data_IF_484996047836
#
_entry.id   IF_484996047836
#
_cell.length_a   1.000
_cell.length_b   1.000
_cell.length_c   1.000
_cell.angle_alpha   90.00
_cell.angle_beta   90.00
_cell.angle_gamma   90.00
#
_symmetry.space_group_name_H-M   'P 1'
#
loop_
_entity.id
_entity.type
_entity.pdbx_description
1 polymer ?
#
# COMPACT_ATOMS: atom_id res chain seq x y z
N UNK A 1 -29.92 19.25 -14.41
CA UNK A 1 -30.43 18.60 -13.50
C UNK A 1 -29.39 17.48 -13.66
N UNK A 2 -28.47 16.66 -12.66
CA UNK A 2 -27.79 16.03 -12.65
C UNK A 2 -28.50 14.32 -13.60
N UNK A 3 -30.00 13.95 -13.65
CA UNK A 3 -30.03 13.06 -14.29
C UNK A 3 -30.39 13.63 -15.68
N UNK A 4 -30.33 14.98 -16.39
CA UNK A 4 -29.87 14.91 -17.98
C UNK A 4 -28.53 14.76 -18.32
N UNK A 5 -27.79 15.41 -16.91
CA UNK A 5 -26.11 15.25 -17.32
C UNK A 5 -26.33 13.49 -17.94
N UNK A 6 -26.67 12.48 -16.99
CA UNK A 6 -26.34 11.35 -16.84
C UNK A 6 -26.81 10.65 -17.94
N UNK A 7 -28.17 11.29 -18.57
CA UNK A 7 -28.78 10.58 -19.41
C UNK A 7 -28.21 11.21 -21.19
N UNK A 8 -27.39 12.41 -21.11
CA UNK A 8 -26.81 13.15 -22.27
C UNK A 8 -25.35 12.07 -22.47
N UNK A 9 -24.91 11.87 -21.67
CA UNK A 9 -23.66 11.01 -20.94
C UNK A 9 -24.21 9.47 -21.96
N UNK A 10 -24.56 8.45 -21.15
CA UNK A 10 -25.43 7.54 -21.61
C UNK A 10 -25.61 7.82 -23.37
N UNK A 11 -26.50 8.87 -24.07
CA UNK A 11 -26.58 8.80 -24.77
C UNK A 11 -25.19 9.33 -25.89
N UNK A 12 -24.89 9.78 -25.35
CA UNK A 12 -23.22 10.12 -26.46
C UNK A 12 -22.45 9.20 -26.47
N UNK A 13 -22.79 8.25 -25.18
CA UNK A 13 -21.86 6.51 -25.21
C UNK A 13 -22.48 6.05 -26.31
N UNK A 14 -23.61 5.80 -26.41
CA UNK A 14 -24.66 4.87 -27.19
C UNK A 14 -24.04 5.65 -29.05
N UNK A 15 -23.75 6.91 -29.23
CA UNK A 15 -23.58 7.09 -30.60
C UNK A 15 -22.13 6.91 -31.12
N UNK A 16 -21.08 6.77 -29.74
CA UNK A 16 -19.65 6.39 -29.81
C UNK A 16 -19.73 5.06 -29.96
N UNK A 17 -20.94 3.95 -29.85
CA UNK A 17 -20.76 2.36 -30.11
C UNK A 17 -20.78 2.13 -31.74
N UNK A 18 -19.45 1.19 -31.98
CA UNK A 18 -19.75 0.94 -33.48
C UNK A 18 -19.45 -0.66 -33.26
N UNK A 19 -19.53 -1.20 -34.47
CA UNK A 19 -19.57 -2.73 -34.72
C UNK A 19 -17.86 -2.23 -36.02
N UNK A 20 -16.62 -2.57 -35.25
CA UNK A 20 -15.48 -2.66 -35.91
C UNK A 20 -15.11 -4.21 -36.24
N UNK A 21 -14.57 -4.30 -37.27
CA UNK A 21 -14.00 -5.40 -38.02
C UNK A 21 -12.82 -5.24 -37.08
N UNK A 22 -11.83 -6.69 -36.33
CA UNK A 22 -11.17 -7.27 -35.50
C UNK A 22 -10.00 -7.00 -36.36
N UNK A 23 -9.98 -7.09 -37.97
CA UNK A 23 -8.37 -6.86 -38.47
C UNK A 23 -8.29 -5.66 -38.77
N UNK A 24 -8.86 -4.21 -38.53
CA UNK A 24 -8.75 -3.04 -38.57
C UNK A 24 -8.08 -2.32 -37.11
N UNK A 25 -8.19 -3.17 -36.05
CA UNK A 25 -7.80 -2.57 -34.57
C UNK A 25 -6.34 -3.00 -34.72
N UNK A 26 -5.60 -2.48 -34.28
CA UNK A 26 -3.99 -2.87 -33.85
C UNK A 26 -3.85 -2.38 -31.89
N UNK A 27 -3.04 -3.07 -31.97
CA UNK A 27 -2.17 -3.03 -30.15
C UNK A 27 -1.65 -1.50 -30.36
N UNK A 28 -2.61 -1.11 -28.62
CA UNK A 28 -2.40 0.01 -28.14
C UNK A 28 -0.45 0.00 -28.01
N UNK A 29 0.18 0.94 -28.39
CA UNK A 29 1.99 1.45 -27.83
C UNK A 29 2.06 1.34 -26.36
N UNK A 30 1.01 1.78 -25.66
CA UNK A 30 1.49 1.91 -24.07
C UNK A 30 0.21 1.21 -23.40
N UNK A 31 0.05 -0.23 -23.76
CA UNK A 31 -0.70 -1.42 -22.95
C UNK A 31 0.85 -1.64 -22.41
N UNK A 32 0.05 -2.26 -21.00
CA UNK A 32 1.11 -2.74 -19.75
C UNK A 32 1.51 -3.78 -19.85
N UNK A 33 0.66 -4.88 -20.18
CA UNK A 33 0.41 -7.08 -20.60
C UNK A 33 1.82 -6.70 -21.79
N UNK A 34 2.52 -7.26 -21.04
CA UNK A 34 3.24 -7.98 -21.90
C UNK A 34 3.17 -9.38 -22.11
N UNK A 35 2.89 -10.15 -20.99
CA UNK A 35 2.64 -11.62 -21.29
C UNK A 35 0.88 -11.69 -20.58
N UNK A 36 0.20 -12.78 -21.48
CA UNK A 36 -1.28 -12.96 -21.05
C UNK A 36 -1.28 -14.44 -20.98
N UNK A 37 -1.65 -14.94 -20.06
CA UNK A 37 -2.14 -16.35 -19.67
C UNK A 37 -2.65 -16.90 -20.50
N UNK A 38 -2.29 -17.94 -21.39
CA UNK A 38 -2.74 -18.43 -22.68
C UNK A 38 -4.41 -19.21 -22.14
N UNK A 39 -4.42 -19.50 -20.87
CA UNK A 39 -5.38 -20.69 -20.93
C UNK A 39 -6.90 -19.42 -20.36
N UNK A 40 -6.01 -18.29 -19.74
CA UNK A 40 -7.08 -17.44 -19.00
C UNK A 40 -7.59 -16.66 -20.41
N UNK A 41 -7.09 -16.55 -21.47
CA UNK A 41 -7.58 -16.09 -23.01
C UNK A 41 -8.21 -16.93 -23.68
N UNK A 42 -8.24 -18.26 -23.35
CA UNK A 42 -8.91 -19.12 -24.21
C UNK A 42 -10.14 -18.98 -23.33
N UNK A 43 -10.14 -19.43 -21.63
CA UNK A 43 -11.50 -19.15 -21.30
C UNK A 43 -12.40 -17.74 -21.56
N UNK A 44 -11.46 -16.80 -21.98
CA UNK A 44 -12.74 -15.32 -21.87
C UNK A 44 -12.70 -16.11 -23.76
N UNK A 45 -12.25 -16.36 -24.52
CA UNK A 45 -12.92 -16.73 -26.00
C UNK A 45 -13.75 -18.01 -26.07
N UNK A 46 -13.68 -18.98 -25.36
CA UNK A 46 -15.20 -19.97 -24.89
C UNK A 46 -16.26 -18.81 -24.44
N UNK A 47 -16.00 -17.93 -23.49
CA UNK A 47 -17.38 -17.21 -23.19
C UNK A 47 -17.65 -16.32 -24.28
N UNK A 48 -16.85 -15.75 -24.85
CA UNK A 48 -16.65 -14.60 -25.92
C UNK A 48 -17.81 -15.03 -27.60
N UNK A 49 -17.27 -16.58 -27.73
CA UNK A 49 -18.26 -17.49 -28.64
C UNK A 49 -19.23 -17.76 -28.24
N UNK A 50 -19.83 -18.23 -26.75
CA UNK A 50 -20.94 -18.39 -26.45
C UNK A 50 -22.20 -17.51 -26.01
N UNK A 51 -21.66 -16.32 -25.70
CA UNK A 51 -22.58 -15.10 -25.05
C UNK A 51 -22.49 -13.39 -26.08
N UNK A 52 -21.33 -13.54 -26.89
CA UNK A 52 -20.53 -12.81 -27.63
C UNK A 52 -19.66 -11.88 -26.81
N UNK A 53 -19.14 -10.34 -27.40
CA UNK A 53 -18.92 -9.42 -26.00
C UNK A 53 -19.33 -8.62 -25.48
N UNK A 54 -19.61 -8.93 -24.64
CA UNK A 54 -20.94 -8.51 -23.26
C UNK A 54 -20.46 -7.01 -23.23
N UNK A 55 -18.85 -6.47 -22.95
CA UNK A 55 -18.55 -5.14 -22.27
C UNK A 55 -17.77 -4.66 -23.99
N UNK A 56 -18.08 -3.43 -24.54
CA UNK A 56 -17.16 -2.59 -25.44
C UNK A 56 -15.83 -2.23 -25.42
N UNK A 57 -14.80 -3.13 -26.46
CA UNK A 57 -13.56 -2.20 -25.71
C UNK A 57 -13.24 -1.00 -26.36
N UNK A 58 -12.40 0.19 -25.91
CA UNK A 58 -12.03 1.40 -26.04
C UNK A 58 -11.14 1.55 -27.48
N UNK A 59 -11.36 2.40 -28.68
CA UNK A 59 -10.67 2.24 -29.67
C UNK A 59 -10.55 3.91 -29.80
N UNK A 60 -9.39 4.29 -30.28
CA UNK A 60 -9.49 5.51 -31.60
C UNK A 60 -9.13 5.68 -32.75
N UNK A 61 -9.58 6.55 -33.31
CA UNK A 61 -9.40 6.16 -35.00
C UNK A 61 -7.75 6.50 -35.06
N UNK A 62 -6.70 6.39 -36.01
CA UNK A 62 -5.72 6.11 -36.67
C UNK A 62 -5.57 6.48 -38.06
N UNK A 63 -4.12 6.59 -38.51
CA UNK A 63 -4.28 6.75 -39.96
C UNK A 63 -5.30 5.73 -40.59
N UNK A 64 -5.14 5.99 -41.71
CA UNK A 64 -5.70 4.86 -42.77
C UNK A 64 -6.96 4.17 -42.45
N UNK A 65 -8.14 4.50 -41.75
CA UNK A 65 -9.67 4.02 -41.80
C UNK A 65 -8.88 2.42 -40.37
N UNK A 66 -8.03 2.81 -40.25
CA UNK A 66 -7.72 1.58 -38.87
C UNK A 66 -8.01 2.52 -36.87
N UNK A 67 -8.20 1.71 -36.13
CA UNK A 67 -8.06 1.88 -34.98
C UNK A 67 -7.01 1.30 -34.26
N UNK A 68 -6.60 1.98 -32.78
CA UNK A 68 -5.94 1.60 -32.22
C UNK A 68 -6.33 1.35 -31.33
N UNK A 69 -6.40 0.01 -29.82
CA UNK A 69 -7.02 0.02 -28.77
C UNK A 69 -6.50 0.64 -27.92
N UNK A 70 -7.36 1.51 -26.67
CA UNK A 70 -7.24 2.17 -25.68
C UNK A 70 -7.00 1.31 -24.44
N UNK A 71 -8.55 0.40 -24.66
CA UNK A 71 -8.78 -0.42 -23.85
C UNK A 71 -9.34 -1.78 -24.12
N UNK A 72 -9.30 -2.96 -23.05
CA UNK A 72 -9.90 -4.40 -23.84
C UNK A 72 -8.87 -5.06 -24.65
N UNK A 73 -8.09 -5.12 -25.19
CA UNK A 73 -6.97 -6.09 -25.63
C UNK A 73 -6.98 -7.58 -25.43
N UNK A 74 -7.53 -7.92 -24.45
CA UNK A 74 -7.53 -9.20 -24.32
C UNK A 74 -8.98 -9.79 -24.34
N UNK A 75 -9.82 -9.05 -24.70
CA UNK A 75 -11.45 -9.28 -24.81
C UNK A 75 -11.28 -9.03 -26.78
N UNK A 76 -10.59 -8.27 -27.46
CA UNK A 76 -9.49 -8.28 -28.63
C UNK A 76 -9.25 -9.53 -29.17
N UNK A 77 -8.09 -9.98 -28.41
CA UNK A 77 -7.50 -11.38 -28.58
C UNK A 77 -8.50 -12.55 -28.52
N UNK A 78 -9.14 -12.41 -27.34
CA UNK A 78 -9.81 -13.53 -27.19
C UNK A 78 -11.20 -13.45 -28.32
N UNK A 79 -11.65 -12.42 -28.55
CA UNK A 79 -12.59 -12.39 -29.69
C UNK A 79 -11.85 -12.96 -31.39
N UNK A 80 -10.41 -12.68 -31.56
CA UNK A 80 -9.97 -13.25 -32.93
C UNK A 80 -9.78 -14.76 -32.61
N UNK A 81 -9.32 -15.40 -31.13
CA UNK A 81 -9.56 -17.07 -31.48
C UNK A 81 -10.74 -17.80 -31.53
N UNK A 82 -11.87 -16.71 -30.67
CA UNK A 82 -13.35 -17.09 -30.96
C UNK A 82 -13.89 -17.14 -32.31
N UNK A 83 -13.23 -16.78 -33.48
CA UNK A 83 -13.42 -16.25 -34.47
C UNK A 83 -14.29 -15.74 -35.17
N UNK A 84 -14.61 -14.05 -34.51
CA UNK A 84 -15.67 -13.32 -34.75
C UNK A 84 -14.22 -12.45 -35.72
N UNK A 85 -15.62 -11.71 -36.02
CA UNK A 85 -15.25 -10.49 -37.95
C UNK A 85 -15.36 -9.23 -37.01
N UNK A 86 -16.59 -9.33 -36.51
CA UNK A 86 -16.24 -7.67 -35.78
C UNK A 86 -16.75 -8.08 -34.29
N UNK A 87 -16.94 -6.63 -32.92
CA UNK A 87 -16.75 -6.75 -31.64
C UNK A 87 -17.34 -5.23 -31.89
N UNK A 88 -17.98 -5.04 -30.73
CA UNK A 88 -18.63 -3.88 -29.90
C UNK A 88 -17.33 -2.97 -29.78
N UNK A 89 -17.31 -1.89 -29.92
CA UNK A 89 -16.21 -1.03 -29.94
C UNK A 89 -16.42 0.68 -29.45
N UNK A 90 -16.65 1.30 -28.64
CA UNK A 90 -16.24 2.51 -28.34
C UNK A 90 -15.63 3.38 -28.49
N UNK A 91 -15.96 4.34 -29.96
CA UNK A 91 -14.48 5.32 -30.59
C UNK A 91 -14.73 6.61 -29.99
N UNK A 92 -13.82 6.73 -29.39
CA UNK A 92 -13.11 7.84 -28.46
C UNK A 92 -11.77 8.90 -29.79
N UNK A 93 -12.29 10.13 -30.10
CA UNK A 93 -11.17 10.54 -30.81
C UNK A 93 -10.67 11.02 -30.14
N UNK A 94 -9.37 10.63 -28.96
CA UNK A 94 -8.31 11.39 -28.09
C UNK A 94 -7.10 11.36 -28.90
N UNK A 95 -6.15 12.83 -28.69
CA UNK A 95 -4.48 12.66 -28.81
C UNK A 95 -4.13 11.66 -28.06
N UNK A 96 -3.04 11.49 -28.58
CA UNK A 96 -2.03 10.18 -28.08
C UNK A 96 -1.90 10.36 -26.68
N UNK A 97 -1.96 11.46 -25.81
CA UNK A 97 -1.07 11.60 -24.53
C UNK A 97 -2.58 11.63 -23.92
N UNK A 98 -3.83 11.72 -24.15
CA UNK A 98 -5.28 11.44 -23.53
C UNK A 98 -5.26 9.82 -23.51
N UNK A 99 -4.78 8.95 -24.60
CA UNK A 99 -5.21 7.70 -25.04
C UNK A 99 -4.22 6.77 -23.74
N UNK A 100 -3.32 7.50 -23.77
CA UNK A 100 -2.07 6.71 -22.82
C UNK A 100 -2.45 6.83 -21.09
N UNK A 101 -2.67 8.24 -21.01
CA UNK A 101 -3.90 7.89 -19.87
C UNK A 101 -4.74 7.53 -19.66
N UNK A 102 -5.90 7.54 -20.19
CA UNK A 102 -6.95 6.67 -20.32
C UNK A 102 -6.51 4.96 -20.25
N UNK A 103 -5.60 4.60 -21.21
CA UNK A 103 -5.15 2.86 -20.66
C UNK A 103 -4.06 2.87 -19.18
N UNK A 104 -3.55 3.72 -18.62
CA UNK A 104 -2.81 3.40 -17.35
C UNK A 104 -3.80 4.00 -16.53
N UNK A 105 -4.83 4.98 -16.35
CA UNK A 105 -6.15 5.16 -16.18
C UNK A 105 -6.71 3.65 -15.75
N UNK A 106 -7.60 3.28 -16.46
CA UNK A 106 -7.92 1.74 -16.42
C UNK A 106 -7.35 0.53 -16.12
N UNK A 107 -6.21 0.47 -16.50
CA UNK A 107 -4.70 -0.38 -15.45
C UNK A 107 -4.83 -0.23 -13.98
N UNK A 108 -4.84 0.91 -13.50
CA UNK A 108 -4.88 1.19 -12.21
C UNK A 108 -6.43 0.49 -11.55
N UNK A 109 -7.63 0.44 -12.33
CA UNK A 109 -8.67 0.75 -11.55
C UNK A 109 -8.93 -1.10 -12.08
N UNK A 110 -8.32 -2.02 -12.07
CA UNK A 110 -8.51 -3.28 -12.38
C UNK A 110 -7.91 -3.92 -10.40
N UNK A 111 -9.29 -4.99 -10.43
CA UNK A 111 -9.34 -5.23 -8.76
C UNK A 111 -8.30 -6.31 -8.48
N UNK A 112 -7.49 -6.68 -9.82
CA UNK A 112 -6.31 -7.77 -9.21
C UNK A 112 -4.94 -7.43 -9.11
N UNK A 113 -4.97 -6.07 -9.05
CA UNK A 113 -3.80 -5.71 -8.54
C UNK A 113 -3.39 -5.36 -7.55
N UNK A 114 -2.36 -5.83 -6.82
CA UNK A 114 -1.12 -5.73 -5.98
C UNK A 114 -0.65 -4.35 -5.16
N UNK A 115 -0.96 -3.88 -3.90
CA UNK A 115 -0.28 -2.65 -3.16
C UNK A 115 0.47 -2.20 -4.25
N UNK A 116 2.03 -2.77 -4.64
CA UNK A 116 3.18 -2.43 -4.83
C UNK A 116 2.33 -1.55 -6.61
N UNK A 117 2.31 -2.71 -7.16
CA UNK A 117 1.90 -2.69 -8.58
C UNK A 117 1.07 -1.25 -8.87
N UNK A 118 -0.08 -1.62 -7.75
CA UNK A 118 -0.73 -0.37 -8.03
C UNK A 118 -0.21 1.19 -7.69
N UNK A 119 0.52 0.88 -6.73
CA UNK A 119 1.62 2.06 -6.21
C UNK A 119 2.60 2.66 -7.55
N UNK A 120 3.00 1.75 -7.72
CA UNK A 120 4.01 1.77 -9.49
C UNK A 120 3.08 2.59 -10.68
N UNK A 121 1.96 1.76 -10.95
CA UNK A 121 1.09 2.61 -11.53
C UNK A 121 0.45 4.25 -11.41
N UNK A 122 0.79 4.68 -10.15
CA UNK A 122 0.03 5.83 -9.70
C UNK A 122 1.07 6.71 -10.21
N UNK A 123 2.50 6.66 -9.77
CA UNK A 123 3.43 6.90 -9.97
C UNK A 123 3.68 7.19 -11.21
N UNK A 124 3.83 6.23 -11.96
CA UNK A 124 3.68 6.59 -13.38
C UNK A 124 2.62 8.04 -13.91
N UNK A 125 1.57 7.22 -13.85
CA UNK A 125 0.54 8.35 -14.29
C UNK A 125 0.87 9.64 -13.66
N UNK A 126 1.06 9.57 -12.64
CA UNK A 126 1.41 11.39 -11.93
C UNK A 126 3.27 11.66 -12.46
N UNK A 127 4.09 10.97 -12.82
CA UNK A 127 5.58 11.55 -13.28
C UNK A 127 4.95 11.87 -15.03
N UNK A 128 4.49 11.14 -15.85
CA UNK A 128 4.63 11.10 -17.09
C UNK A 128 3.44 12.28 -17.65
N UNK A 129 2.18 12.76 -16.86
CA UNK A 129 1.66 13.67 -16.72
C UNK A 129 1.92 14.87 -16.04
N UNK A 130 2.70 15.06 -15.09
CA UNK A 130 2.93 15.60 -14.27
C UNK A 130 2.00 16.08 -13.15
N UNK A 131 1.17 15.42 -13.19
CA UNK A 131 0.21 15.52 -12.23
C UNK A 131 0.12 15.82 -10.56
N UNK A 132 -0.25 16.41 -9.75
CA UNK A 132 -0.47 16.48 -8.26
C UNK A 132 -1.65 15.17 -8.10
N UNK A 133 -1.07 14.85 -6.87
CA UNK A 133 -1.47 13.95 -6.16
C UNK A 133 -2.91 13.89 -6.14
N UNK A 134 -3.60 15.18 -6.26
CA UNK A 134 -5.16 15.22 -5.66
C UNK A 134 -5.66 15.04 -7.36
N UNK A 135 -4.92 15.66 -8.09
CA UNK A 135 -5.54 15.57 -9.81
C UNK A 135 -5.21 13.81 -10.10
N UNK A 136 -4.51 13.13 -9.73
CA UNK A 136 -4.47 11.25 -9.93
C UNK A 136 -5.93 11.14 -9.06
N UNK A 137 -6.03 11.85 -7.31
CA UNK A 137 -6.99 11.02 -6.95
C UNK A 137 -8.29 11.08 -7.34
N UNK A 138 -8.60 12.46 -8.08
CA UNK A 138 -9.78 12.58 -9.09
C UNK A 138 -9.84 11.96 -10.42
N UNK A 139 -8.46 11.47 -11.07
CA UNK A 139 -8.04 10.39 -12.28
C UNK A 139 -8.77 9.16 -12.06
N UNK A 140 -8.43 8.25 -11.16
CA UNK A 140 -8.55 7.26 -10.78
C UNK A 140 -9.45 6.50 -9.67
N UNK A 141 -10.41 8.07 -9.11
CA UNK A 141 -11.73 7.83 -8.67
C UNK A 141 -11.25 7.51 -6.79
N UNK A 142 -10.26 8.08 -6.32
CA UNK A 142 -10.04 7.69 -5.35
C UNK A 142 -9.09 8.85 -4.24
N UNK A 143 -9.32 8.89 -2.92
CA UNK A 143 -8.76 9.68 -1.90
C UNK A 143 -7.51 10.20 -2.21
N UNK A 144 -7.30 11.50 -2.24
CA UNK A 144 -5.85 12.07 -2.01
C UNK A 144 -5.06 11.19 -0.82
N UNK A 145 -6.34 11.03 0.40
CA UNK A 145 -4.66 9.86 1.74
C UNK A 145 -4.89 8.76 1.12
N UNK A 146 -5.33 8.17 0.35
CA UNK A 146 -5.39 6.47 -0.12
C UNK A 146 -3.90 6.91 -1.58
N UNK A 147 -3.86 7.91 -2.13
CA UNK A 147 -2.74 7.96 -2.81
C UNK A 147 -1.94 8.40 -2.71
N UNK A 148 -1.81 8.97 -1.03
CA UNK A 148 -0.31 9.46 -0.62
C UNK A 148 0.17 8.54 0.13
N UNK A 149 -0.76 7.71 0.54
CA UNK A 149 -0.25 6.28 1.22
C UNK A 149 0.27 5.26 0.29
N UNK A 150 -0.15 5.09 -0.57
CA UNK A 150 0.63 4.12 -2.02
C UNK A 150 1.48 4.87 -2.75
N UNK A 151 1.64 5.81 -2.64
CA UNK A 151 3.14 6.10 -2.95
C UNK A 151 4.30 6.39 -2.04
N UNK A 152 3.60 6.50 -0.83
CA UNK A 152 4.60 5.85 0.42
C UNK A 152 5.15 5.11 0.28
N UNK A 153 4.52 3.49 -0.46
CA UNK A 153 5.26 2.23 -0.38
C UNK A 153 6.05 1.85 -1.52
N UNK A 154 6.57 3.25 -2.12
CA UNK A 154 7.28 2.98 -3.31
C UNK A 154 9.07 3.05 -2.70
N UNK A 155 8.99 3.95 -1.68
CA UNK A 155 9.59 4.25 -1.08
C UNK A 155 10.48 2.91 0.23
N UNK A 156 9.83 2.41 0.34
CA UNK A 156 10.08 0.62 1.48
C UNK A 156 11.04 -0.04 0.36
N UNK A 157 12.04 -0.85 1.30
CA UNK A 157 12.86 -1.56 1.00
C UNK A 157 12.75 -2.65 0.00
N UNK A 158 12.72 -3.11 -0.67
CA UNK A 158 12.59 -4.21 -1.71
C UNK A 158 12.15 -6.26 -0.81
N UNK A 159 12.56 -6.04 -0.31
CA UNK A 159 12.39 -7.07 1.52
C UNK A 159 11.00 -7.34 1.51
N UNK A 160 10.35 -5.63 1.78
CA UNK A 160 8.68 -5.57 2.36
C UNK A 160 7.87 -5.14 1.61
N UNK A 161 8.53 -4.99 0.32
CA UNK A 161 7.73 -5.24 -1.19
C UNK A 161 7.54 -6.39 -1.57
N UNK A 162 8.10 -7.01 -1.59
CA UNK A 162 7.84 -8.62 -1.46
C UNK A 162 6.91 -9.19 -0.87
N UNK A 163 7.41 -9.32 0.71
CA UNK A 163 6.26 -9.50 2.04
C UNK A 163 5.25 -9.05 1.63
N UNK A 164 4.64 -7.66 1.02
CA UNK A 164 3.35 -7.51 0.75
C UNK A 164 2.72 -7.85 -0.29
N UNK A 165 3.59 -7.63 -1.64
CA UNK A 165 3.39 -8.44 -3.33
C UNK A 165 3.02 -9.69 -2.40
N UNK A 166 3.46 -11.02 -1.94
CA UNK A 166 3.42 -12.20 -1.31
C UNK A 166 2.15 -12.66 -0.32
N UNK A 167 1.21 -11.31 0.28
CA UNK A 167 0.27 -11.04 0.95
C UNK A 167 1.17 -11.69 2.43
N UNK A 168 2.11 -11.73 2.83
CA UNK A 168 2.75 -11.96 4.40
C UNK A 168 2.67 -10.71 5.29
N UNK A 169 2.57 -9.31 4.17
CA UNK A 169 2.22 -8.45 4.93
C UNK A 169 1.19 -7.58 4.50
N UNK A 170 -0.08 -6.76 5.07
CA UNK A 170 -0.99 -6.00 4.65
C UNK A 170 -0.71 -4.69 4.49
N UNK A 171 -1.33 -3.79 3.61
CA UNK A 171 -0.69 -2.34 3.74
C UNK A 171 -0.78 -1.62 4.67
N UNK A 172 -1.70 -2.14 5.73
CA UNK A 172 -1.69 -1.31 7.09
C UNK A 172 -0.55 -1.52 7.80
N UNK A 173 0.24 -2.86 8.01
CA UNK A 173 1.61 -3.38 8.11
C UNK A 173 2.60 -2.43 7.68
N UNK A 174 2.46 -2.67 6.13
CA UNK A 174 3.75 -1.42 5.43
C UNK A 174 3.33 0.50 6.00
N UNK A 175 2.40 0.24 5.51
CA UNK A 175 2.09 1.83 6.40
C UNK A 175 2.94 2.09 7.77
N UNK A 176 2.36 1.16 8.36
CA UNK A 176 2.58 1.60 9.81
C UNK A 176 4.45 1.69 10.18
N UNK A 177 4.84 0.59 9.40
CA UNK A 177 6.65 0.25 9.08
C UNK A 177 7.40 1.58 8.58
N UNK A 178 6.65 2.34 7.69
CA UNK A 178 7.09 3.53 7.33
C UNK A 178 7.35 4.71 8.06
N UNK A 179 6.62 4.20 9.46
CA UNK A 179 7.14 5.63 10.97
C UNK A 179 8.70 4.56 11.62
N UNK A 180 9.19 3.60 11.08
CA UNK A 180 10.67 3.47 11.31
C UNK A 180 11.59 4.16 10.82
N UNK A 181 12.65 4.13 11.08
CA UNK A 181 14.12 4.47 10.47
C UNK A 181 14.52 3.51 9.67
N UNK A 182 14.96 4.16 8.26
CA UNK A 182 14.81 2.93 7.49
C UNK A 182 15.56 1.72 7.66
N UNK A 183 16.78 2.33 8.17
CA UNK A 183 18.05 1.00 8.69
C UNK A 183 17.12 -0.19 9.64
N UNK A 184 15.67 0.51 10.22
CA UNK A 184 15.31 -0.78 11.06
C UNK A 184 13.91 -1.63 10.85
N UNK A 185 13.67 -0.91 9.22
CA UNK A 185 12.04 -1.26 8.87
C UNK A 185 12.44 -2.47 8.31
N UNK A 186 13.02 -3.19 7.35
CA UNK A 186 12.86 -4.93 7.34
C UNK A 186 13.54 -5.52 8.54
N UNK A 187 14.12 -5.14 9.57
CA UNK A 187 14.06 -5.64 10.62
C UNK A 187 12.67 -5.43 11.52
N UNK A 188 11.69 -4.48 11.55
CA UNK A 188 10.59 -4.85 11.73
C UNK A 188 9.46 -5.22 11.42
N UNK A 189 10.02 -5.51 9.49
CA UNK A 189 8.65 -6.43 9.02
C UNK A 189 9.30 -7.92 9.41
N UNK A 190 10.37 -8.58 9.49
CA UNK A 190 10.39 -9.58 9.56
C UNK A 190 9.81 -9.92 11.06
N UNK A 191 9.92 -8.92 12.17
CA UNK A 191 9.24 -9.32 13.17
C UNK A 191 8.05 -9.68 13.60
N UNK A 192 7.56 -8.24 12.58
CA UNK A 192 6.04 -8.70 12.25
C UNK A 192 5.23 -9.97 11.86
N UNK A 193 6.00 -10.43 10.68
CA UNK A 193 5.43 -11.87 9.95
C UNK A 193 5.94 -13.17 11.17
N UNK A 194 6.97 -12.55 11.59
CA UNK A 194 7.78 -14.10 12.78
C UNK A 194 6.13 -13.91 13.84
N UNK A 195 5.53 -13.07 14.27
CA UNK A 195 4.87 -13.14 15.33
C UNK A 195 3.54 -13.02 14.46
N UNK A 196 3.21 -13.24 13.46
CA UNK A 196 2.04 -12.66 13.10
C UNK A 196 1.38 -11.34 13.41
N UNK A 197 1.63 -10.55 13.78
CA UNK A 197 1.88 -9.38 14.17
C UNK A 197 -0.02 -8.72 14.03
N UNK A 198 -0.97 -8.13 14.20
CA UNK A 198 -2.19 -7.25 13.77
C UNK A 198 -1.33 -5.88 13.27
N UNK A 199 -2.00 -5.39 12.30
CA UNK A 199 -1.96 -3.97 11.97
C UNK A 199 -1.65 -3.12 13.29
N UNK A 200 -2.25 -3.45 14.39
CA UNK A 200 -2.51 -2.32 15.63
C UNK A 200 -1.19 -2.67 16.45
N UNK A 201 -0.78 -3.82 16.48
CA UNK A 201 0.00 -4.13 17.28
C UNK A 201 1.44 -4.06 17.03
N UNK A 202 1.80 -4.06 15.19
CA UNK A 202 2.93 -2.96 14.45
C UNK A 202 2.92 -1.50 14.90
N UNK A 203 1.66 -1.11 14.79
CA UNK A 203 1.88 0.37 14.89
C UNK A 203 2.35 0.59 16.76
N UNK A 204 1.68 -0.46 17.56
CA UNK A 204 2.40 0.09 18.21
C UNK A 204 3.99 -0.63 19.02
N UNK A 205 4.42 -1.66 18.20
CA UNK A 205 5.56 -1.76 17.74
C UNK A 205 6.39 -0.71 17.45
N UNK A 206 6.05 -0.26 16.33
CA UNK A 206 6.35 1.27 15.94
C UNK A 206 6.55 1.99 16.68
N UNK A 207 5.49 2.74 17.60
CA UNK A 207 5.62 3.76 18.78
C UNK A 207 6.91 3.00 19.73
N UNK A 208 6.77 1.79 19.71
CA UNK A 208 8.00 1.51 21.03
C UNK A 208 9.38 1.34 20.52
N UNK A 209 9.83 1.24 19.48
CA UNK A 209 11.08 1.15 18.36
C UNK A 209 11.35 2.69 18.08
N UNK A 210 10.22 4.11 17.78
CA UNK A 210 10.66 5.26 17.44
C UNK A 210 10.71 5.70 18.26
N UNK A 211 10.12 5.63 19.86
CA UNK A 211 10.22 6.43 21.13
C UNK A 211 11.38 5.58 21.45
N UNK A 212 13.03 6.20 21.30
CA UNK A 212 14.19 5.69 22.15
C UNK A 212 13.76 5.53 23.01
N UNK A 213 13.78 4.31 24.09
CA UNK A 213 13.55 4.53 25.36
C UNK A 213 13.82 5.73 25.89
N UNK A 214 13.07 6.16 26.28
CA UNK A 214 13.47 7.35 27.37
C UNK A 214 15.08 7.54 27.74
N UNK A 215 16.02 7.88 26.91
CA UNK A 215 17.27 8.19 27.55
C UNK A 215 17.26 7.83 28.70
N UNK A 216 17.98 6.47 30.24
CA UNK A 216 17.49 6.78 31.21
C UNK A 216 18.26 8.20 31.71
N UNK A 217 17.00 9.04 32.58
CA UNK A 217 17.41 9.57 31.99
C UNK A 217 18.66 10.68 32.76
N UNK A 218 19.26 11.44 31.77
CA UNK A 218 20.83 10.72 32.00
C UNK A 218 21.01 11.62 33.53
N UNK A 219 21.79 11.25 34.20
CA UNK A 219 22.26 11.30 35.75
C UNK A 219 21.17 13.03 36.68
N UNK A 220 19.97 12.29 36.58
CA UNK A 220 19.33 13.31 37.44
C UNK A 220 20.39 13.98 38.48
N UNK A 221 20.34 14.38 38.54
CA UNK A 221 21.11 15.46 39.40
C UNK A 221 20.60 14.79 40.55
N UNK A 222 20.98 13.80 41.23
CA UNK A 222 20.91 12.74 42.22
C UNK A 222 20.71 14.08 43.40
N UNK A 223 19.51 13.67 43.99
CA UNK A 223 20.11 15.07 45.43
C UNK A 223 21.15 14.39 46.26
N UNK A 224 22.03 15.32 46.43
CA UNK A 224 23.01 14.22 47.22
C UNK A 224 22.15 13.29 48.23
N UNK A 225 21.09 14.78 49.50
CA UNK A 225 20.39 13.07 50.35
C UNK A 225 19.99 12.27 50.13
N UNK A 226 19.52 11.78 48.94
CA UNK A 226 18.79 10.77 47.80
C UNK A 226 19.82 9.52 47.48
N UNK A 227 20.92 10.40 47.17
CA UNK A 227 22.01 9.43 47.03
C UNK A 227 22.40 8.74 47.97
N UNK A 228 22.73 9.43 49.61
CA UNK A 228 23.20 9.09 50.44
C UNK A 228 22.71 8.06 50.99
N UNK A 229 21.09 8.35 50.81
CA UNK A 229 20.12 7.18 51.40
C UNK A 229 20.04 6.13 50.61
N UNK A 230 20.08 6.19 49.51
CA UNK A 230 19.89 5.03 48.35
C UNK A 230 21.14 3.67 48.91
N UNK A 231 22.66 4.69 49.19
CA UNK A 231 23.45 4.09 49.45
C UNK A 231 23.73 3.50 51.31
N UNK A 232 23.16 4.05 51.97
CA UNK A 232 23.18 3.78 53.25
C UNK A 232 21.86 2.28 53.44
N UNK A 233 21.10 2.34 52.33
CA UNK A 233 20.00 1.09 52.16
C UNK A 233 20.39 -0.07 51.65
N UNK A 234 21.51 0.52 50.89
CA UNK A 234 22.09 -0.87 50.27
C UNK A 234 22.52 -1.57 51.06
N UNK A 235 23.75 -0.75 51.55
CA UNK A 235 24.78 -1.27 53.07
C UNK A 235 23.82 -1.96 54.01
N UNK A 236 22.26 -1.73 54.31
CA UNK A 236 21.82 -2.14 55.38
C UNK A 236 20.98 -3.59 54.92
N UNK A 237 20.12 -3.43 53.80
CA UNK A 237 20.06 -4.62 52.62
C UNK A 237 20.51 -5.56 52.32
N UNK A 238 21.43 -4.99 52.03
CA UNK A 238 22.63 -5.85 51.08
C UNK A 238 22.13 -6.53 50.03
N UNK A 239 21.37 -5.48 48.89
CA UNK A 239 21.06 -5.53 47.45
C UNK A 239 21.15 -3.82 47.11
N UNK A 240 21.19 -4.02 45.84
CA UNK A 240 21.22 -2.84 45.20
C UNK A 240 19.56 -2.14 44.61
N UNK A 241 19.93 -0.95 46.10
CA UNK A 241 18.45 0.22 46.01
C UNK A 241 18.04 1.64 44.67
N UNK A 242 17.84 1.78 44.04
CA UNK A 242 17.25 2.94 43.60
C UNK A 242 16.01 3.50 43.77
N UNK A 243 16.29 4.72 44.19
CA UNK A 243 14.79 5.73 44.92
C UNK A 243 14.61 6.52 43.87
N UNK A 244 13.22 6.14 43.21
CA UNK A 244 12.95 7.29 41.83
C UNK A 244 12.42 8.12 42.99
N UNK A 245 12.47 9.12 42.84
CA UNK A 245 11.44 10.68 43.62
C UNK A 245 11.02 11.65 42.41
N UNK A 246 9.76 11.70 42.45
CA UNK A 246 8.95 12.31 41.54
C UNK A 246 8.40 14.15 41.97
N UNK A 247 8.15 15.13 41.37
CA UNK A 247 8.29 16.30 41.34
C UNK A 247 7.15 17.14 42.92
N UNK A 248 6.11 15.97 43.06
CA UNK A 248 4.90 15.42 43.79
C UNK A 248 5.14 14.80 45.33
N UNK A 249 6.29 14.93 45.62
CA UNK A 249 6.19 13.93 46.77
C UNK A 249 6.22 12.60 46.51
N UNK A 250 5.36 12.11 45.40
CA UNK A 250 5.49 10.57 45.18
C UNK A 250 6.89 10.22 44.67
N UNK A 251 7.36 8.26 44.53
CA UNK A 251 8.21 8.07 44.07
C UNK A 251 8.11 6.65 44.41
N UNK A 252 9.06 5.98 44.00
CA UNK A 252 9.41 4.53 43.69
C UNK A 252 10.58 4.32 44.79
N UNK A 253 10.60 2.60 45.57
CA UNK A 253 12.12 2.45 46.16
C UNK A 253 11.97 1.26 45.26
N UNK A 254 13.10 0.98 44.16
CA UNK A 254 12.83 -0.32 43.57
C UNK A 254 14.45 -1.16 44.00
N UNK A 255 14.33 -2.50 45.00
CA UNK A 255 15.18 -3.14 45.04
C UNK A 255 15.58 -4.13 43.98
N UNK A 256 16.73 -4.05 43.94
CA UNK A 256 17.33 -5.58 42.57
C UNK A 256 17.92 -6.60 43.70
N UNK A 257 17.36 -8.23 43.25
CA UNK A 257 17.77 -9.06 44.08
C UNK A 257 18.19 -10.04 42.44
N UNK A 258 18.93 -10.67 43.04
CA UNK A 258 19.60 -11.90 41.97
C UNK A 258 19.30 -12.99 42.57
N UNK A 259 18.61 -13.54 43.51
CA UNK A 259 18.63 -14.39 44.12
C UNK A 259 17.54 -14.73 45.18
N UNK A 260 16.78 -15.92 45.41
CA UNK A 260 15.34 -15.84 46.00
C UNK A 260 15.82 -16.09 47.48
N UNK A 261 17.07 -16.28 48.17
CA UNK A 261 17.78 -16.49 49.02
C UNK A 261 17.88 -14.65 49.55
N UNK A 262 18.75 -14.10 48.51
CA UNK A 262 19.02 -12.66 48.51
C UNK A 262 17.51 -11.66 48.83
N UNK A 263 16.59 -12.13 48.53
CA UNK A 263 15.30 -11.08 48.72
C UNK A 263 14.77 -11.67 49.82
N UNK A 264 14.71 -12.91 50.24
CA UNK A 264 14.45 -13.24 51.81
C UNK A 264 15.41 -12.35 52.19
N UNK A 265 16.70 -12.40 52.50
CA UNK A 265 17.29 -11.43 53.09
C UNK A 265 17.09 -10.33 53.48
N UNK A 266 17.04 -9.65 52.64
CA UNK A 266 16.42 -7.60 52.28
C UNK A 266 15.04 -8.28 53.23
N UNK A 267 13.66 -9.23 52.97
CA UNK A 267 12.64 -8.83 53.82
C UNK A 267 12.74 -8.92 55.17
N UNK A 268 13.69 -9.79 55.60
CA UNK A 268 14.10 -9.51 57.04
C UNK A 268 14.75 -8.78 57.94
N UNK A 269 15.19 -7.78 56.77
CA UNK A 269 15.38 -6.38 57.35
C UNK A 269 14.59 -5.17 57.23
N UNK A 270 13.19 -5.48 56.93
CA UNK A 270 12.25 -4.69 56.62
C UNK A 270 11.44 -4.28 57.45
N UNK A 271 11.44 -5.23 58.48
CA UNK A 271 10.88 -5.57 59.69
C UNK A 271 10.59 -4.18 60.68
#
# INVERSE_FOLDING_TARGET
>A
SPAKLQEEAVQADRRELQQIPLDLMQRGKYQPRRDMDPQALEELAQSIKAQGVMQPIVVRPIANGRYEIIAGERRWRASQQAGLEKIPALVRDVPDEAAIAMALIENIQREDLNPIEEAAALQRLQQEFQLTQQQVAEAVGKSRATITNLLRLIGLPEEIKTLLSHGDLEMGHARALLGLPAERQVEGARHVVAHGLTVRQTEALVRQWTHAPDKPAGPVKSDPDIARLEQRLAERLGASVQIRHGQKGKGQLVIRYSSLDELQGVLAHIR
#
